data_IF_634411372500
#
_entry.id   IF_634411372500
#
_cell.length_a   1.000
_cell.length_b   1.000
_cell.length_c   1.000
_cell.angle_alpha   90.00
_cell.angle_beta   90.00
_cell.angle_gamma   90.00
#
_symmetry.space_group_name_H-M   'P 1'
#
loop_
_entity.id
_entity.type
_entity.pdbx_description
1 polymer ?
#
# COMPACT_ATOMS: atom_id res chain seq x y z
N UNK A 1 10.60 -13.96 11.92
CA UNK A 1 9.43 -13.83 11.41
C UNK A 1 8.57 -12.68 10.88
N UNK A 2 8.53 -12.95 9.53
CA UNK A 2 7.55 -12.42 8.37
C UNK A 2 6.18 -12.24 8.33
N UNK A 3 5.50 -11.84 8.39
CA UNK A 3 4.05 -12.57 8.69
C UNK A 3 2.97 -11.48 8.16
N UNK A 4 2.73 -11.83 7.15
CA UNK A 4 1.42 -11.03 5.99
C UNK A 4 -0.19 -11.37 6.53
N UNK A 5 -1.02 -10.54 6.69
CA UNK A 5 -2.16 -10.45 6.70
C UNK A 5 -2.97 -9.42 5.55
N UNK A 6 -4.04 -10.09 5.46
CA UNK A 6 -4.81 -9.36 4.00
C UNK A 6 -6.12 -8.74 4.66
N UNK A 7 -6.44 -7.88 4.86
CA UNK A 7 -7.38 -6.83 5.39
C UNK A 7 -8.17 -6.27 4.33
N UNK A 8 -9.50 -6.63 4.54
CA UNK A 8 -10.77 -6.24 3.56
C UNK A 8 -11.59 -4.90 4.46
N UNK A 9 -11.48 -3.84 3.60
CA UNK A 9 -11.60 -2.62 4.13
C UNK A 9 -13.32 -2.04 3.94
N UNK A 10 -13.67 -1.42 4.50
CA UNK A 10 -14.98 -0.80 4.41
C UNK A 10 -15.63 -0.56 3.48
N UNK A 11 -16.53 -1.34 2.48
CA UNK A 11 -17.14 -1.10 1.63
C UNK A 11 -17.85 0.75 1.47
N UNK A 12 -17.26 1.07 0.39
CA UNK A 12 -17.22 2.42 -0.17
C UNK A 12 -18.59 2.55 -1.40
N UNK A 13 -19.46 3.35 -0.82
CA UNK A 13 -20.48 3.16 -1.73
C UNK A 13 -20.65 4.39 -2.63
N UNK A 14 -21.12 4.93 -4.13
CA UNK A 14 -20.73 5.36 -5.08
C UNK A 14 -22.10 5.12 -6.31
N UNK A 15 -22.69 6.40 -5.82
CA UNK A 15 -24.15 5.81 -7.04
C UNK A 15 -24.81 4.38 -6.86
N UNK A 16 -24.42 3.64 -7.70
CA UNK A 16 -24.86 1.83 -8.04
C UNK A 16 -23.66 1.05 -8.30
N UNK A 17 -22.25 1.81 -7.80
CA UNK A 17 -21.40 0.90 -7.34
C UNK A 17 -20.56 1.10 -5.91
N UNK A 18 -20.37 -0.22 -5.63
CA UNK A 18 -19.58 -0.81 -3.83
C UNK A 18 -17.82 -1.00 -4.28
N UNK A 19 -17.79 -0.18 -3.66
CA UNK A 19 -16.22 -0.57 -3.71
C UNK A 19 -15.73 -1.22 -2.62
N UNK A 20 -14.80 -2.16 -2.28
CA UNK A 20 -14.25 -3.08 -1.07
C UNK A 20 -12.72 -2.72 -1.30
N UNK A 21 -11.93 -1.76 -0.55
CA UNK A 21 -10.62 -1.87 -1.11
C UNK A 21 -9.85 -3.04 -0.18
N UNK A 22 -8.91 -4.14 -0.85
CA UNK A 22 -7.90 -4.71 -0.27
C UNK A 22 -6.84 -4.60 0.35
N UNK A 23 -6.12 -4.57 1.28
CA UNK A 23 -4.88 -4.45 1.41
C UNK A 23 -4.08 -5.54 2.35
N UNK A 24 -2.94 -5.31 1.80
CA UNK A 24 -2.18 -6.55 2.49
C UNK A 24 -1.16 -5.70 3.72
N UNK A 25 -1.06 -6.37 4.65
CA UNK A 25 -0.57 -5.72 6.10
C UNK A 25 0.84 -6.95 6.06
N UNK A 26 2.11 -6.52 5.94
CA UNK A 26 3.52 -7.33 6.36
C UNK A 26 3.79 -6.68 7.57
N UNK A 27 3.90 -7.61 8.79
CA UNK A 27 5.06 -7.33 9.49
C UNK A 27 6.39 -7.82 9.47
N UNK A 28 7.14 -7.36 9.77
CA UNK A 28 8.77 -7.75 9.39
C UNK A 28 9.80 -6.83 10.67
N UNK A 29 10.64 -7.65 10.96
CA UNK A 29 12.08 -7.40 12.10
C UNK A 29 13.28 -6.94 11.07
N UNK A 30 14.40 -6.71 11.07
CA UNK A 30 14.63 -6.52 10.28
C UNK A 30 16.62 -5.98 11.13
N UNK A 31 17.55 -6.48 10.50
CA UNK A 31 19.03 -5.81 11.62
C UNK A 31 19.75 -5.18 10.32
N UNK A 32 20.37 -4.10 10.50
CA UNK A 32 21.37 -2.95 9.57
C UNK A 32 22.49 -2.89 10.58
N UNK A 33 23.54 -2.99 9.52
CA UNK A 33 25.40 -2.33 10.21
C UNK A 33 25.68 -1.48 9.61
N UNK A 34 26.28 -0.98 9.52
CA UNK A 34 26.96 0.31 9.28
C UNK A 34 28.97 0.41 9.55
N UNK A 35 29.76 0.97 8.91
CA UNK A 35 30.96 1.03 9.28
C UNK A 35 31.22 2.19 8.69
N UNK A 36 31.90 3.22 9.68
CA UNK A 36 32.27 4.41 9.31
C UNK A 36 33.73 4.63 9.50
N UNK A 37 34.34 5.34 8.23
CA UNK A 37 35.83 5.35 8.15
C UNK A 37 35.54 6.82 8.95
N UNK A 38 36.71 7.38 9.84
CA UNK A 38 36.89 8.74 10.03
C UNK A 38 38.40 8.36 10.08
N UNK A 39 38.73 9.83 9.43
CA UNK A 39 40.28 9.31 9.37
C UNK A 39 41.28 9.51 10.35
N UNK A 40 40.72 9.70 12.06
CA UNK A 40 41.80 9.74 13.22
C UNK A 40 41.47 8.64 13.91
N UNK A 41 40.66 8.16 13.92
CA UNK A 41 40.42 6.70 14.50
C UNK A 41 39.63 5.24 14.33
N UNK A 42 40.01 4.15 14.54
CA UNK A 42 40.12 3.04 14.13
C UNK A 42 38.51 3.18 13.90
N UNK A 43 37.91 2.19 13.29
CA UNK A 43 36.81 1.81 12.41
C UNK A 43 35.37 1.53 13.69
N UNK A 44 34.58 3.26 13.21
CA UNK A 44 33.48 2.87 14.02
C UNK A 44 32.67 2.16 13.68
N UNK A 45 32.20 1.07 13.62
CA UNK A 45 31.44 -0.19 13.12
C UNK A 45 29.64 0.31 14.30
N UNK A 46 28.47 0.10 13.78
CA UNK A 46 27.42 0.19 14.17
C UNK A 46 26.55 -1.01 14.12
N UNK A 47 25.75 -1.33 14.71
CA UNK A 47 24.35 -2.55 14.64
C UNK A 47 23.46 -2.07 14.87
N UNK A 48 22.05 -2.41 13.95
CA UNK A 48 21.60 -1.78 14.71
C UNK A 48 19.92 -3.17 14.38
N UNK A 49 18.98 -2.89 15.33
CA UNK A 49 17.44 -3.88 14.86
C UNK A 49 16.41 -2.84 14.60
N UNK A 50 15.83 -2.85 14.31
CA UNK A 50 14.22 -2.44 13.93
C UNK A 50 13.62 -3.19 13.69
N UNK A 51 11.66 -3.03 14.01
CA UNK A 51 10.94 -3.49 13.52
C UNK A 51 9.74 -2.87 12.20
N UNK A 52 9.60 -3.26 11.29
CA UNK A 52 8.61 -2.63 10.40
C UNK A 52 7.46 -3.20 10.27
N UNK A 53 6.11 -2.37 9.54
CA UNK A 53 5.55 -2.67 8.75
C UNK A 53 5.07 -2.05 8.00
N UNK A 54 4.61 -3.07 6.92
CA UNK A 54 4.43 -2.38 5.65
C UNK A 54 2.68 -2.63 4.85
N UNK A 55 1.92 -1.47 4.79
CA UNK A 55 0.57 -1.50 4.01
C UNK A 55 1.02 -1.44 2.83
N UNK A 56 0.38 -2.15 2.24
CA UNK A 56 0.18 -2.71 0.20
C UNK A 56 -1.21 -2.53 0.09
N UNK A 57 -1.74 -2.13 -0.68
CA UNK A 57 -3.06 -1.42 -1.30
C UNK A 57 -3.23 -2.94 -2.26
N UNK A 58 -4.03 -4.02 -2.74
CA UNK A 58 -3.38 -5.20 -3.24
C UNK A 58 -4.50 -5.19 -4.43
N UNK A 59 -5.68 -4.31 -4.04
CA UNK A 59 -6.93 -4.71 -4.91
C UNK A 59 -8.07 -3.66 -4.87
N UNK A 60 -9.27 -3.61 -5.28
CA UNK A 60 -10.44 -2.91 -5.42
C UNK A 60 -11.28 -4.38 -5.66
N UNK A 61 -12.46 -4.60 -4.99
CA UNK A 61 -13.08 -5.09 -5.79
C UNK A 61 -14.85 -3.98 -5.92
N UNK A 62 -14.99 -4.11 -7.06
CA UNK A 62 -15.70 -3.51 -7.52
C UNK A 62 -17.34 -4.33 -7.81
N UNK A 63 -18.65 -3.92 -7.18
CA UNK A 63 -19.77 -4.59 -7.56
C UNK A 63 -21.02 -3.46 -7.88
N UNK A 64 -21.33 -3.99 -8.64
CA UNK A 64 -22.22 -3.25 -9.50
C UNK A 64 -23.80 -4.36 -10.15
N UNK A 65 -24.42 -3.69 -9.18
CA UNK A 65 -25.77 -4.37 -8.85
C UNK A 65 -25.35 -6.14 -8.94
N UNK A 66 -25.18 -7.13 -9.92
CA UNK A 66 -25.35 -8.75 -10.27
C UNK A 66 -23.26 -8.92 -10.28
N UNK A 67 -22.64 -7.35 -11.39
CA UNK A 67 -21.86 -7.87 -11.92
C UNK A 67 -20.73 -7.32 -10.21
N UNK A 68 -19.65 -8.59 -10.33
CA UNK A 68 -18.37 -8.40 -9.59
C UNK A 68 -17.55 -8.57 -10.12
N UNK A 69 -16.37 -7.62 -10.39
CA UNK A 69 -14.65 -7.30 -10.79
C UNK A 69 -13.66 -7.18 -9.75
N UNK A 70 -12.46 -7.92 -9.59
CA UNK A 70 -11.62 -7.76 -9.06
C UNK A 70 -10.91 -7.27 -9.39
N UNK A 71 -10.22 -5.56 -8.86
CA UNK A 71 -9.52 -5.28 -9.64
C UNK A 71 -8.39 -4.54 -9.23
N UNK A 72 -6.96 -5.29 -9.34
CA UNK A 72 -5.92 -4.77 -8.84
C UNK A 72 -5.38 -3.67 -8.35
N UNK A 73 -4.52 -3.12 -7.56
CA UNK A 73 -3.67 -2.00 -7.38
C UNK A 73 -2.75 -1.54 -8.05
N UNK A 74 -1.81 -2.79 -8.28
CA UNK A 74 -0.71 -2.77 -8.68
C UNK A 74 -0.72 -2.93 -10.06
N UNK A 75 -0.33 -1.90 -10.79
CA UNK A 75 -0.33 -1.65 -12.13
C UNK A 75 -0.78 -0.49 -13.25
N UNK A 76 -0.50 0.05 -13.95
CA UNK A 76 -1.10 1.45 -14.95
C UNK A 76 -2.44 0.74 -15.80
N UNK A 77 -2.42 -0.29 -15.88
CA UNK A 77 -3.77 -0.75 -16.53
C UNK A 77 -5.11 -1.29 -15.86
N UNK A 78 -5.00 -0.99 -14.64
CA UNK A 78 -6.18 -1.77 -13.55
C UNK A 78 -7.04 -0.38 -13.03
N UNK A 79 -6.52 0.83 -13.09
CA UNK A 79 -7.25 2.29 -12.56
C UNK A 79 -7.91 2.40 -13.88
N UNK A 80 -7.18 2.41 -15.09
CA UNK A 80 -7.72 2.59 -16.53
C UNK A 80 -8.82 1.82 -16.60
N UNK A 81 -9.30 0.68 -16.23
CA UNK A 81 -10.25 -0.19 -16.69
C UNK A 81 -11.18 0.32 -15.45
N UNK A 82 -11.10 0.54 -14.27
CA UNK A 82 -12.13 1.24 -13.37
C UNK A 82 -12.67 2.60 -13.95
N UNK A 83 -11.85 3.26 -14.57
CA UNK A 83 -11.99 5.40 -15.28
C UNK A 83 -12.98 4.62 -16.12
N UNK A 84 -12.71 3.69 -17.32
CA UNK A 84 -13.79 3.15 -18.42
C UNK A 84 -15.13 2.80 -17.86
N UNK A 85 -14.94 2.10 -16.30
CA UNK A 85 -16.44 1.09 -16.00
C UNK A 85 -16.99 2.18 -15.70
N UNK A 86 -16.29 3.52 -14.93
CA UNK A 86 -17.49 3.91 -13.81
C UNK A 86 -16.30 5.31 -13.72
N UNK A 87 -16.98 6.45 -14.56
CA UNK A 87 -15.97 7.99 -14.34
C UNK A 87 -16.08 8.61 -12.71
N UNK A 88 -17.21 7.65 -12.04
CA UNK A 88 -17.53 9.04 -11.24
C UNK A 88 -16.90 8.36 -9.60
N UNK A 89 -16.08 7.07 -9.79
CA UNK A 89 -15.43 6.74 -8.90
C UNK A 89 -14.15 7.41 -8.55
N UNK A 90 -13.11 7.30 -9.97
CA UNK A 90 -11.74 7.92 -10.17
C UNK A 90 -11.59 8.71 -9.02
N UNK A 91 -12.30 9.69 -9.02
CA UNK A 91 -11.95 10.77 -7.75
C UNK A 91 -12.02 10.26 -6.14
N UNK A 92 -12.61 9.17 -5.87
CA UNK A 92 -12.56 8.59 -4.89
C UNK A 92 -11.18 7.48 -4.40
N UNK A 93 -10.80 7.06 -6.00
CA UNK A 93 -9.79 5.99 -6.00
C UNK A 93 -8.44 6.68 -5.94
N UNK A 94 -8.08 7.66 -6.87
CA UNK A 94 -6.76 9.02 -7.13
C UNK A 94 -6.40 9.44 -5.26
N UNK A 95 -7.52 9.54 -4.77
CA UNK A 95 -7.74 10.05 -3.13
C UNK A 95 -6.57 8.77 -2.39
N UNK A 96 -7.50 7.50 -2.20
CA UNK A 96 -6.60 6.32 -1.96
C UNK A 96 -5.15 5.80 -2.28
N UNK A 97 -5.28 5.63 -3.57
CA UNK A 97 -3.73 6.03 -3.78
C UNK A 97 -2.58 6.98 -3.24
N UNK A 98 -3.19 8.18 -4.03
CA UNK A 98 -2.04 9.06 -3.59
C UNK A 98 -1.89 9.66 -2.00
N UNK A 99 -2.69 8.85 -1.12
CA UNK A 99 -2.45 9.05 0.24
C UNK A 99 -1.24 8.16 1.07
N UNK A 100 -0.93 7.49 -0.03
CA UNK A 100 0.62 6.56 -0.19
C UNK A 100 1.59 7.09 -0.11
N UNK A 101 2.07 8.20 -0.84
CA UNK A 101 2.95 8.83 -1.11
C UNK A 101 3.09 10.13 -0.33
N UNK A 102 2.61 10.41 0.84
CA UNK A 102 2.57 11.38 1.62
C UNK A 102 2.75 11.00 2.95
N UNK A 103 3.34 9.81 3.24
CA UNK A 103 3.41 9.19 4.47
C UNK A 103 5.14 8.79 4.16
N UNK A 104 6.26 9.18 3.73
CA UNK A 104 7.35 8.86 3.57
C UNK A 104 8.50 10.46 4.10
N UNK A 105 7.44 11.29 4.60
CA UNK A 105 8.05 11.81 5.66
C UNK A 105 7.85 11.98 7.46
N UNK A 106 8.43 10.92 8.07
CA UNK A 106 8.44 11.22 9.32
C UNK A 106 10.02 10.66 9.53
N UNK A 107 10.93 11.81 10.01
CA UNK A 107 12.25 11.54 10.54
C UNK A 107 12.76 10.18 11.31
#
# INVERSE_FOLDING_TARGET
MFKAKTVIGDPIIVGNVTLVPVVNVTFGIGTGGGEGKDARDQGAGGIGAGTGARLTPAAVIVIKGDDVTMLPIAGRGSLENIVEMVPEVVGKLKKIVQKEEKGKDVE
#
